data_IF_663817303179
#
_entry.id   IF_663817303179
#
_cell.length_a   1.000
_cell.length_b   1.000
_cell.length_c   1.000
_cell.angle_alpha   90.00
_cell.angle_beta   90.00
_cell.angle_gamma   90.00
#
_symmetry.space_group_name_H-M   'P 1'
#
loop_
_entity.id
_entity.type
_entity.pdbx_description
1 polymer ?
#
# COMPACT_ATOMS: atom_id res chain seq x y z
N UNK A 1 -13.15 1.37 -13.76
CA UNK A 1 -12.30 1.21 -12.99
C UNK A 1 -11.40 1.99 -11.64
N UNK A 2 -11.87 3.66 -12.02
CA UNK A 2 -11.70 4.48 -11.45
C UNK A 2 -12.34 5.31 -10.35
N UNK A 3 -13.79 4.63 -10.54
CA UNK A 3 -14.30 4.89 -9.25
C UNK A 3 -14.69 4.45 -7.98
N UNK A 4 -14.19 3.04 -7.91
CA UNK A 4 -14.27 2.13 -6.18
C UNK A 4 -12.69 3.23 -5.19
N UNK A 5 -11.80 3.28 -6.09
CA UNK A 5 -10.69 3.99 -5.32
C UNK A 5 -11.07 5.07 -5.55
N UNK A 6 -11.52 6.13 -6.12
CA UNK A 6 -11.88 7.42 -5.94
C UNK A 6 -13.32 7.61 -4.25
N UNK A 7 -14.35 6.48 -4.57
CA UNK A 7 -14.99 6.56 -3.67
C UNK A 7 -14.06 6.34 -1.56
N UNK A 8 -13.40 5.35 -2.11
CA UNK A 8 -12.50 5.43 -0.89
C UNK A 8 -11.65 6.44 -0.89
N UNK A 9 -11.09 7.12 -1.88
CA UNK A 9 -10.60 8.75 -1.53
C UNK A 9 -11.54 9.65 -0.88
N UNK A 10 -12.41 9.90 -1.52
CA UNK A 10 -13.36 11.05 -0.74
C UNK A 10 -13.54 11.21 0.55
N UNK A 11 -14.30 9.81 1.03
CA UNK A 11 -15.06 9.61 2.04
C UNK A 11 -13.84 9.74 3.02
N UNK A 12 -12.72 8.79 3.00
CA UNK A 12 -11.58 8.97 3.85
C UNK A 12 -11.13 10.61 4.14
N UNK A 13 -10.91 11.54 3.19
CA UNK A 13 -10.64 12.97 3.31
C UNK A 13 -12.00 13.37 4.11
N UNK A 14 -13.09 13.19 4.14
CA UNK A 14 -14.58 13.35 4.82
C UNK A 14 -14.10 13.19 6.24
N UNK A 15 -13.85 12.28 6.70
CA UNK A 15 -13.35 12.02 8.05
C UNK A 15 -12.88 12.35 8.73
N UNK A 16 -11.21 12.86 7.76
CA UNK A 16 -10.48 13.54 8.71
C UNK A 16 -10.36 14.54 9.06
N UNK A 17 -11.02 15.65 8.42
CA UNK A 17 -11.82 16.92 8.67
C UNK A 17 -12.68 17.35 9.42
N UNK A 18 -13.47 16.02 9.88
CA UNK A 18 -14.28 16.09 10.67
C UNK A 18 -13.83 15.75 11.90
N UNK A 19 -12.41 15.09 12.01
CA UNK A 19 -11.69 14.08 13.44
C UNK A 19 -10.75 16.17 13.53
N UNK A 20 -10.29 16.44 12.81
CA UNK A 20 -9.42 17.86 12.58
C UNK A 20 -10.42 19.17 12.84
N UNK A 21 -11.65 19.34 12.80
CA UNK A 21 -12.38 20.45 13.38
C UNK A 21 -12.76 19.92 14.62
N UNK A 22 -12.96 18.79 14.98
CA UNK A 22 -13.26 18.44 16.16
C UNK A 22 -12.42 18.58 17.66
N UNK A 23 -11.23 18.45 16.97
CA UNK A 23 -10.30 18.41 18.36
C UNK A 23 -9.86 20.00 18.30
N UNK A 24 -9.84 20.42 17.01
CA UNK A 24 -9.60 21.83 17.09
C UNK A 24 -10.66 22.67 17.84
N UNK A 25 -12.38 22.59 17.66
CA UNK A 25 -12.69 23.07 18.47
C UNK A 25 -12.99 22.85 20.20
N UNK A 26 -12.25 21.47 20.35
CA UNK A 26 -12.16 20.96 21.57
C UNK A 26 -10.89 22.05 22.61
N UNK A 27 -10.20 21.80 21.66
CA UNK A 27 -8.71 22.85 22.33
C UNK A 27 -8.71 24.35 22.46
N UNK A 28 -9.44 25.08 21.68
CA UNK A 28 -9.64 26.32 21.55
C UNK A 28 -10.75 26.47 22.78
N UNK A 29 -11.97 25.89 22.65
CA UNK A 29 -13.00 26.36 23.32
C UNK A 29 -12.13 25.93 25.42
N UNK A 30 -11.72 24.95 25.34
CA UNK A 30 -10.60 24.76 26.79
C UNK A 30 -10.11 26.02 27.72
N UNK A 31 -9.14 26.63 26.23
CA UNK A 31 -8.34 27.98 26.44
C UNK A 31 -9.58 28.91 26.85
N UNK A 32 -10.50 29.58 26.05
CA UNK A 32 -11.39 30.67 25.87
C UNK A 32 -12.03 30.06 27.01
N UNK A 33 -12.23 29.22 27.41
CA UNK A 33 -13.42 29.04 28.87
C UNK A 33 -12.59 29.10 30.17
N UNK A 34 -11.60 28.93 30.24
CA UNK A 34 -10.80 29.05 31.40
C UNK A 34 -10.53 30.63 32.16
N UNK A 35 -9.89 31.07 30.84
CA UNK A 35 -9.77 32.79 30.95
C UNK A 35 -10.73 34.08 31.28
N UNK A 36 -11.93 33.44 30.77
CA UNK A 36 -13.32 34.73 30.88
C UNK A 36 -14.03 34.03 32.05
N UNK A 37 -13.70 33.12 32.45
CA UNK A 37 -15.19 32.58 33.70
C UNK A 37 -14.26 32.93 34.95
N UNK A 38 -13.91 33.44 35.42
CA UNK A 38 -13.41 33.81 37.01
C UNK A 38 -14.07 35.03 37.49
N UNK A 39 -14.75 35.98 37.01
CA UNK A 39 -15.81 36.74 37.38
C UNK A 39 -17.10 37.03 36.81
N UNK A 40 -17.79 36.38 37.82
CA UNK A 40 -19.33 36.93 37.47
C UNK A 40 -20.22 35.99 36.66
N UNK A 41 -20.61 34.79 37.47
CA UNK A 41 -22.14 35.01 37.71
C UNK A 41 -22.82 33.86 38.29
N UNK A 42 -23.36 33.98 39.27
CA UNK A 42 -23.62 32.67 40.52
C UNK A 42 -25.43 32.29 39.98
N UNK A 43 -25.27 31.08 39.03
CA UNK A 43 -26.70 30.70 39.11
C UNK A 43 -26.67 29.44 38.52
N UNK A 44 -27.37 27.94 39.06
CA UNK A 44 -27.17 27.08 37.81
C UNK A 44 -28.18 26.70 37.06
N UNK A 45 -27.81 26.56 35.66
CA UNK A 45 -28.65 26.44 34.37
C UNK A 45 -27.95 25.02 34.03
N UNK A 46 -29.15 23.90 33.75
CA UNK A 46 -28.67 22.67 33.10
C UNK A 46 -27.98 22.83 32.32
N UNK A 47 -27.01 21.45 32.87
CA UNK A 47 -26.14 20.89 32.17
C UNK A 47 -26.56 20.10 30.86
N UNK A 48 -27.74 19.28 30.62
CA UNK A 48 -28.36 18.34 30.10
C UNK A 48 -28.65 18.28 28.67
N UNK A 49 -28.39 19.50 27.54
CA UNK A 49 -28.17 19.58 26.60
C UNK A 49 -27.11 19.48 25.59
N UNK A 50 -25.96 19.88 26.40
CA UNK A 50 -24.58 20.18 25.93
C UNK A 50 -23.66 17.88 25.96
N UNK A 51 -24.65 17.74 27.34
CA UNK A 51 -23.98 15.62 27.27
C UNK A 51 -24.52 15.47 26.12
N UNK A 52 -26.07 15.24 26.12
CA UNK A 52 -26.79 14.92 24.74
C UNK A 52 -26.62 14.91 22.84
N UNK A 53 -26.01 15.64 22.80
CA UNK A 53 -25.10 16.49 21.71
C UNK A 53 -23.94 15.58 20.99
N UNK A 54 -23.37 15.30 22.14
CA UNK A 54 -22.20 14.88 22.56
C UNK A 54 -22.08 13.42 22.43
N UNK A 55 -22.95 12.91 23.12
CA UNK A 55 -22.98 11.47 23.12
C UNK A 55 -23.76 11.11 21.70
N UNK A 56 -24.82 11.60 21.08
CA UNK A 56 -25.12 11.11 20.02
C UNK A 56 -24.21 11.32 18.10
N UNK A 57 -23.47 12.67 18.86
CA UNK A 57 -21.76 13.12 17.54
C UNK A 57 -21.39 11.75 18.23
N UNK A 58 -20.42 11.05 19.30
CA UNK A 58 -19.74 9.92 19.54
C UNK A 58 -20.55 9.07 18.78
N UNK A 59 -21.58 8.45 18.42
CA UNK A 59 -22.31 7.42 18.75
C UNK A 59 -22.51 7.32 17.06
N UNK A 60 -22.35 8.54 16.47
CA UNK A 60 -22.99 8.43 15.26
C UNK A 60 -21.56 8.60 14.37
N UNK A 61 -20.17 9.12 15.21
CA UNK A 61 -18.96 8.81 14.21
C UNK A 61 -18.28 6.92 14.54
N UNK A 62 -18.84 6.77 15.68
CA UNK A 62 -18.13 5.30 15.89
C UNK A 62 -19.15 4.22 15.22
N UNK A 63 -20.22 4.61 14.96
CA UNK A 63 -21.38 3.70 14.06
C UNK A 63 -20.88 3.64 12.34
N UNK A 64 -20.43 5.30 12.10
CA UNK A 64 -19.86 5.37 10.88
C UNK A 64 -18.71 4.39 10.63
N UNK A 65 -17.69 4.57 11.78
CA UNK A 65 -16.32 3.75 11.82
C UNK A 65 -16.67 2.48 11.49
N UNK A 66 -17.27 1.62 12.34
CA UNK A 66 -17.80 0.31 12.25
C UNK A 66 -18.05 -0.48 11.06
N UNK A 67 -18.99 0.70 10.08
CA UNK A 67 -19.37 0.30 8.85
C UNK A 67 -18.44 0.21 7.57
N UNK A 68 -17.36 1.48 7.82
CA UNK A 68 -16.46 1.17 6.62
C UNK A 68 -15.44 0.29 6.92
N UNK A 69 -15.44 -0.37 8.18
CA UNK A 69 -14.24 -1.41 8.36
C UNK A 69 -15.39 -2.26 8.01
N UNK A 70 -16.13 -2.73 8.22
CA UNK A 70 -16.75 -3.70 7.57
C UNK A 70 -16.81 -4.46 5.80
N UNK A 71 -17.19 -2.83 5.07
CA UNK A 71 -16.91 -2.65 3.66
C UNK A 71 -15.37 -2.97 3.40
N UNK A 72 -14.67 -2.17 3.93
CA UNK A 72 -13.22 -2.59 3.21
C UNK A 72 -13.17 -4.72 2.93
N UNK A 73 -13.18 -5.03 4.54
CA UNK A 73 -13.31 -6.26 4.52
C UNK A 73 -14.09 -7.16 3.30
N UNK A 74 -15.29 -6.93 3.65
CA UNK A 74 -15.49 -7.39 2.16
C UNK A 74 -15.22 -7.45 1.12
N UNK A 75 -14.28 -6.21 0.47
CA UNK A 75 -14.17 -5.43 -0.61
C UNK A 75 -12.79 -6.92 -0.96
N UNK A 76 -11.72 -6.68 0.32
CA UNK A 76 -10.69 -7.65 -0.31
C UNK A 76 -10.92 -9.00 -0.08
N UNK A 77 -11.47 -9.44 0.74
CA UNK A 77 -12.57 -10.86 0.56
C UNK A 77 -12.94 -11.53 -0.85
N UNK A 78 -13.91 -10.48 -1.13
CA UNK A 78 -14.30 -10.25 -2.68
C UNK A 78 -13.60 -10.85 -3.82
N UNK A 79 -12.54 -9.75 -3.75
CA UNK A 79 -11.20 -9.45 -4.78
C UNK A 79 -10.63 -10.94 -4.65
N UNK A 80 -10.27 -11.23 -3.36
CA UNK A 80 -9.68 -12.41 -3.13
C UNK A 80 -10.06 -14.04 -3.35
N UNK A 81 -11.56 -13.81 -3.32
CA UNK A 81 -12.48 -15.31 -3.66
C UNK A 81 -12.57 -15.04 -5.15
N UNK A 82 -12.57 -14.35 -5.68
CA UNK A 82 -12.68 -13.72 -6.85
C UNK A 82 -11.82 -14.46 -8.05
N UNK A 83 -11.01 -13.40 -7.21
CA UNK A 83 -9.34 -13.84 -7.98
C UNK A 83 -8.58 -15.47 -7.86
N UNK A 84 -9.08 -16.35 -6.25
CA UNK A 84 -9.03 -17.56 -5.99
C UNK A 84 -9.80 -18.27 -6.84
N UNK A 85 -10.98 -18.25 -7.42
CA UNK A 85 -11.59 -18.75 -8.62
C UNK A 85 -11.45 -18.31 -10.14
N UNK A 86 -10.96 -17.52 -10.23
CA UNK A 86 -11.01 -17.20 -11.26
C UNK A 86 -9.02 -17.87 -12.01
N UNK A 87 -8.31 -17.53 -11.09
CA UNK A 87 -6.69 -17.78 -11.09
C UNK A 87 -6.74 -20.04 -11.44
N UNK A 88 -7.61 -20.42 -10.63
CA UNK A 88 -7.93 -21.93 -10.57
C UNK A 88 -9.05 -22.32 -11.97
N UNK A 89 -10.00 -22.27 -12.36
CA UNK A 89 -11.15 -22.14 -12.92
C UNK A 89 -10.84 -21.56 -14.70
N UNK A 90 -10.83 -20.34 -14.53
CA UNK A 90 -10.67 -19.75 -15.57
C UNK A 90 -9.43 -18.86 -16.58
N UNK A 91 -8.81 -19.27 -15.60
CA UNK A 91 -7.19 -18.46 -16.29
C UNK A 91 -6.80 -19.62 -17.20
N UNK A 92 -6.48 -18.57 -18.77
CA UNK A 92 -6.10 -19.41 -19.68
C UNK A 92 -4.51 -20.06 -19.82
N UNK A 93 -4.58 -21.16 -20.53
CA UNK A 93 -3.73 -22.32 -20.40
C UNK A 93 -3.57 -22.81 -19.62
N UNK A 94 -2.49 -24.10 -19.62
CA UNK A 94 -1.79 -24.65 -18.76
C UNK A 94 -0.56 -24.24 -17.52
N UNK A 95 -0.40 -24.63 -16.74
CA UNK A 95 0.40 -24.37 -15.76
C UNK A 95 1.78 -24.75 -16.87
N UNK A 96 2.35 -23.99 -17.76
CA UNK A 96 3.13 -24.39 -18.72
C UNK A 96 4.04 -25.59 -18.45
N UNK A 97 4.47 -26.22 -19.92
CA UNK A 97 5.64 -27.19 -18.86
C UNK A 97 6.88 -26.50 -18.39
N UNK A 98 7.14 -27.28 -17.18
CA UNK A 98 7.73 -27.42 -15.69
C UNK A 98 9.11 -26.80 -16.01
N UNK A 99 9.49 -27.39 -17.66
CA UNK A 99 10.65 -26.54 -18.28
C UNK A 99 11.04 -25.31 -18.68
N UNK A 100 9.97 -24.39 -19.51
CA UNK A 100 10.23 -23.50 -19.36
C UNK A 100 10.40 -22.12 -18.15
N UNK A 101 9.30 -22.90 -16.97
CA UNK A 101 9.44 -22.04 -15.33
C UNK A 101 11.04 -22.64 -14.77
N UNK A 102 12.05 -23.73 -15.09
CA UNK A 102 12.84 -24.00 -15.00
C UNK A 102 13.75 -23.50 -15.89
N UNK A 103 13.78 -23.32 -16.84
CA UNK A 103 14.30 -22.09 -18.01
C UNK A 103 14.79 -20.43 -17.41
N UNK A 104 13.69 -20.55 -16.70
CA UNK A 104 13.10 -19.13 -16.14
C UNK A 104 13.89 -18.95 -14.57
N UNK A 105 13.61 -19.60 -13.96
CA UNK A 105 14.81 -19.90 -12.53
C UNK A 105 16.18 -20.30 -12.42
N UNK A 106 15.76 -21.27 -13.50
CA UNK A 106 18.43 -21.72 -13.64
C UNK A 106 18.68 -20.57 -14.26
N UNK A 107 18.18 -19.22 -15.43
CA UNK A 107 18.84 -18.37 -16.18
C UNK A 107 17.80 -17.16 -16.11
N UNK A 108 17.59 -16.04 -15.65
CA UNK A 108 16.57 -15.45 -15.67
C UNK A 108 16.77 -14.65 -16.46
N UNK A 109 18.22 -14.94 -16.85
CA UNK A 109 18.19 -13.63 -18.31
C UNK A 109 18.87 -14.37 -19.28
N UNK A 110 18.35 -15.20 -19.30
CA UNK A 110 18.65 -16.03 -21.11
C UNK A 110 17.75 -14.93 -21.48
N UNK A 111 18.66 -15.20 -23.28
CA UNK A 111 17.48 -14.11 -24.14
C UNK A 111 16.34 -14.65 -24.53
N UNK A 112 15.61 -15.90 -24.18
CA UNK A 112 14.57 -16.65 -24.80
C UNK A 112 13.66 -16.07 -23.87
N UNK A 113 13.62 -15.77 -22.53
CA UNK A 113 12.86 -15.18 -21.13
C UNK A 113 12.40 -13.69 -21.71
N UNK A 114 11.16 -13.62 -22.01
CA UNK A 114 10.79 -12.26 -22.03
C UNK A 114 10.93 -11.16 -20.87
N UNK A 115 11.78 -10.16 -21.21
CA UNK A 115 12.05 -9.07 -20.26
C UNK A 115 10.74 -8.66 -19.30
N UNK A 116 9.77 -8.31 -20.15
CA UNK A 116 8.72 -8.11 -19.12
C UNK A 116 8.12 -8.68 -18.22
N UNK A 117 7.84 -10.08 -18.51
CA UNK A 117 7.63 -11.02 -17.47
C UNK A 117 8.82 -11.00 -16.15
N UNK A 118 9.91 -11.37 -16.45
CA UNK A 118 10.61 -11.22 -15.94
C UNK A 118 11.00 -9.90 -14.56
N UNK A 119 10.38 -8.43 -15.33
CA UNK A 119 10.05 -7.34 -14.56
C UNK A 119 8.92 -8.06 -13.45
N UNK A 120 7.99 -8.54 -13.83
CA UNK A 120 6.64 -8.71 -13.01
C UNK A 120 6.84 -9.93 -12.12
N UNK A 121 7.71 -10.85 -12.52
CA UNK A 121 8.28 -12.18 -11.71
C UNK A 121 8.68 -11.27 -10.19
N UNK A 122 9.94 -10.77 -10.73
CA UNK A 122 10.71 -9.97 -10.06
C UNK A 122 9.89 -9.15 -8.94
N UNK A 123 9.19 -8.52 -9.70
CA UNK A 123 8.16 -7.57 -8.63
C UNK A 123 7.30 -7.94 -7.80
N UNK A 124 6.97 -9.53 -8.04
CA UNK A 124 6.37 -10.09 -7.03
C UNK A 124 6.85 -10.65 -5.98
N UNK A 125 8.39 -10.43 -5.91
CA UNK A 125 9.25 -10.70 -4.56
C UNK A 125 9.45 -9.20 -3.67
N UNK A 126 9.62 -8.33 -4.54
CA UNK A 126 9.52 -6.65 -4.15
C UNK A 126 8.36 -6.30 -3.37
N UNK A 127 7.10 -6.91 -3.70
CA UNK A 127 5.80 -6.62 -3.08
C UNK A 127 5.94 -7.05 -1.41
N UNK A 128 5.96 -8.11 -1.38
CA UNK A 128 6.10 -8.64 -0.05
C UNK A 128 7.20 -7.46 0.99
N UNK A 129 7.99 -7.24 0.10
CA UNK A 129 9.22 -6.28 1.39
C UNK A 129 8.53 -5.00 1.34
N UNK A 130 7.78 -4.82 0.62
CA UNK A 130 7.31 -3.24 0.30
C UNK A 130 6.29 -3.24 1.67
N UNK A 131 5.48 -4.22 1.32
CA UNK A 131 4.57 -4.78 2.74
C UNK A 131 4.90 -5.09 3.70
N UNK A 132 6.01 -5.56 3.65
CA UNK A 132 6.97 -5.68 5.73
C UNK A 132 6.86 -4.60 5.89
N UNK A 133 7.89 -3.41 5.24
CA UNK A 133 8.09 -2.34 5.70
C UNK A 133 7.38 -1.29 6.33
N UNK A 134 5.74 -1.19 5.43
CA UNK A 134 4.43 -0.71 6.02
C UNK A 134 3.71 -1.50 7.15
N UNK A 135 3.95 -3.15 7.06
CA UNK A 135 2.82 -4.12 8.06
C UNK A 135 3.41 -4.08 9.54
N UNK A 136 4.62 -4.85 8.89
CA UNK A 136 5.65 -4.99 10.56
C UNK A 136 5.80 -4.09 11.76
N UNK A 137 6.46 -2.55 11.21
CA UNK A 137 6.97 -1.95 12.39
C UNK A 137 5.38 -1.08 13.68
N UNK A 138 4.39 -1.97 13.35
CA UNK A 138 3.00 -1.86 13.63
C UNK A 138 2.01 -2.56 14.43
N UNK A 139 2.98 -3.86 14.39
CA UNK A 139 1.99 -5.11 14.84
C UNK A 139 2.24 -4.37 16.59
N UNK A 140 0.83 -5.19 16.92
CA UNK A 140 0.66 -5.62 18.30
C UNK A 140 0.87 -6.67 18.84
N UNK A 141 1.34 -6.73 19.86
CA UNK A 141 1.63 -8.52 20.47
C UNK A 141 -0.07 -9.12 20.63
N UNK A 142 -1.19 -8.54 20.50
CA UNK A 142 -2.10 -8.90 20.28
C UNK A 142 -2.97 -8.82 19.26
N UNK A 143 -2.48 -9.21 18.01
CA UNK A 143 -2.71 -8.20 17.16
C UNK A 143 -2.71 -9.80 16.52
N UNK A 144 -3.43 -9.68 14.96
CA UNK A 144 -2.86 -10.79 14.20
C UNK A 144 -1.51 -10.44 13.34
N UNK A 145 -0.28 -11.90 13.22
CA UNK A 145 1.15 -10.67 12.74
C UNK A 145 1.15 -11.32 11.53
N UNK A 146 1.53 -10.56 11.14
CA UNK A 146 1.79 -9.99 9.33
C UNK A 146 2.54 -11.07 8.77
N UNK A 147 3.98 -11.32 9.41
CA UNK A 147 4.61 -12.00 9.28
C UNK A 147 4.94 -13.23 8.33
N UNK A 148 3.72 -14.15 9.14
CA UNK A 148 4.01 -15.55 8.35
C UNK A 148 3.10 -15.61 6.71
N UNK A 149 2.44 -14.33 6.85
CA UNK A 149 1.51 -14.43 5.29
C UNK A 149 2.37 -13.66 5.02
N UNK A 150 3.19 -12.81 5.06
CA UNK A 150 4.32 -11.93 4.24
C UNK A 150 5.28 -12.83 3.96
N UNK A 151 5.57 -13.91 4.42
CA UNK A 151 6.81 -14.76 3.97
C UNK A 151 5.73 -15.39 2.99
N UNK A 152 4.55 -16.32 3.10
CA UNK A 152 3.96 -17.22 2.28
C UNK A 152 3.91 -15.96 1.19
N UNK A 153 3.82 -15.01 1.10
CA UNK A 153 3.63 -14.12 0.05
C UNK A 153 4.48 -14.03 -1.12
N UNK A 154 6.01 -14.72 -0.90
CA UNK A 154 6.68 -14.69 -1.57
C UNK A 154 6.32 -15.95 -2.42
N UNK A 155 5.58 -16.82 -2.52
CA UNK A 155 5.20 -17.60 -3.32
C UNK A 155 3.78 -17.89 -3.61
N UNK A 156 2.78 -17.41 -3.18
CA UNK A 156 1.87 -17.00 -3.26
C UNK A 156 0.83 -15.99 -3.46
N UNK A 157 1.93 -14.53 -2.93
CA UNK A 157 1.51 -13.32 -3.75
C UNK A 157 0.09 -12.99 -2.64
N UNK A 158 -1.12 -11.88 -3.54
CA UNK A 158 -1.91 -12.06 -3.41
C UNK A 158 -3.19 -13.01 -2.65
N UNK A 159 -2.94 -14.40 -2.96
CA UNK A 159 -3.39 -15.69 -2.32
C UNK A 159 -3.34 -16.01 -1.04
N UNK A 160 -1.47 -15.57 -0.68
CA UNK A 160 -1.50 -15.60 0.99
C UNK A 160 -1.73 -14.63 1.52
N UNK A 161 -1.18 -13.05 1.13
CA UNK A 161 -1.15 -11.64 1.63
C UNK A 161 -2.92 -11.41 1.56
N UNK A 162 -3.77 -11.69 1.03
CA UNK A 162 -5.56 -11.09 1.17
C UNK A 162 -6.17 -11.08 2.01
N UNK A 163 -6.05 -12.83 2.97
CA UNK A 163 -6.79 -12.96 3.75
C UNK A 163 -5.95 -11.89 5.24
N UNK A 164 -4.97 -12.12 5.23
CA UNK A 164 -4.52 -11.36 6.74
C UNK A 164 -4.98 -9.56 5.71
N UNK A 165 -5.04 -9.24 4.91
CA UNK A 165 -5.32 -7.45 4.25
C UNK A 165 -6.89 -7.41 4.65
N UNK A 166 -8.09 -9.04 4.52
CA UNK A 166 -8.94 -8.71 4.92
C UNK A 166 -9.53 -8.89 6.66
N UNK A 167 -8.59 -9.54 7.04
CA UNK A 167 -8.85 -9.58 8.62
C UNK A 167 -8.27 -8.35 9.16
N UNK A 168 -7.13 -7.97 8.89
CA UNK A 168 -6.24 -7.16 10.29
C UNK A 168 -7.17 -5.25 10.25
N UNK A 169 -6.74 -5.04 10.84
CA UNK A 169 -7.71 -3.80 11.67
C UNK A 169 -6.54 -2.58 10.95
N UNK A 170 -7.31 -1.89 10.04
CA UNK A 170 -6.17 -0.58 9.27
C UNK A 170 -6.31 0.37 10.84
N UNK A 171 -4.60 0.98 10.76
CA UNK A 171 -4.70 1.98 11.76
C UNK A 171 -4.32 3.47 11.31
N UNK A 172 -5.03 4.51 11.74
CA UNK A 172 -5.46 6.16 11.75
C UNK A 172 -5.34 7.01 12.68
N UNK A 173 -5.20 6.43 13.96
CA UNK A 173 -4.90 7.01 15.57
C UNK A 173 -3.47 6.79 15.89
N UNK A 174 -2.68 7.68 15.89
CA UNK A 174 -1.53 8.19 16.51
C UNK A 174 -1.21 7.03 17.66
N UNK A 175 0.34 6.27 16.85
CA UNK A 175 0.91 5.06 17.80
C UNK A 175 1.27 5.51 18.65
N UNK A 176 0.92 5.29 20.22
CA UNK A 176 1.74 6.02 20.96
C UNK A 176 3.41 5.04 21.54
N UNK A 177 4.13 6.38 21.71
CA UNK A 177 5.79 5.31 21.48
C UNK A 177 5.78 4.21 22.33
N UNK A 178 5.38 3.66 23.06
CA UNK A 178 5.26 2.16 24.03
C UNK A 178 4.59 0.52 22.77
N UNK A 179 3.96 1.48 21.76
CA UNK A 179 3.58 0.19 20.63
C UNK A 179 4.37 -0.46 19.27
N UNK A 180 5.28 0.57 19.21
CA UNK A 180 6.50 0.99 17.97
C UNK A 180 7.08 -0.50 18.05
N UNK A 181 7.27 -1.03 17.08
CA UNK A 181 8.62 -2.20 17.50
C UNK A 181 9.32 -2.25 15.97
N UNK A 182 11.22 -1.46 16.41
CA UNK A 182 12.05 -1.78 15.44
C UNK A 182 12.07 -2.41 14.92
N UNK A 183 11.69 -2.98 13.72
CA UNK A 183 11.94 -4.07 12.44
C UNK A 183 13.43 -4.04 11.77
N UNK A 184 13.64 -5.25 11.01
CA UNK A 184 14.30 -5.21 10.29
C UNK A 184 14.24 -4.08 9.03
N UNK A 185 13.40 -3.92 8.92
CA UNK A 185 12.78 -2.98 7.61
C UNK A 185 12.95 -1.85 7.90
N UNK A 186 13.38 -1.19 9.07
CA UNK A 186 13.17 0.25 9.72
C UNK A 186 14.85 0.38 9.54
N UNK A 187 15.25 -0.25 8.78
CA UNK A 187 16.74 -0.09 8.65
C UNK A 187 17.12 1.04 7.17
N UNK A 188 17.77 1.80 7.13
CA UNK A 188 18.14 2.65 6.73
C UNK A 188 19.15 1.93 4.80
N UNK A 189 19.51 0.41 5.41
CA UNK A 189 20.15 -0.32 4.22
C UNK A 189 18.64 -1.24 3.65
N UNK A 190 17.87 -1.78 4.36
CA UNK A 190 16.94 -2.09 3.79
C UNK A 190 16.42 -1.06 3.03
N UNK A 191 16.01 -0.28 3.25
CA UNK A 191 15.31 1.14 2.28
C UNK A 191 16.08 1.22 1.34
N UNK A 192 17.18 1.45 0.92
CA UNK A 192 17.85 1.83 -0.12
C UNK A 192 18.32 0.61 -1.06
N UNK A 193 18.52 -0.17 -0.39
CA UNK A 193 18.67 -1.45 -0.99
C UNK A 193 17.32 -1.71 -1.45
N UNK A 194 16.48 -1.90 -1.57
CA UNK A 194 14.94 -1.89 -1.98
C UNK A 194 14.77 -1.45 -3.59
N UNK A 195 15.04 0.01 -2.89
CA UNK A 195 15.06 1.08 -3.87
C UNK A 195 15.81 0.73 -5.22
N UNK A 196 16.97 0.83 -4.71
CA UNK A 196 17.98 0.28 -5.82
C UNK A 196 17.57 -0.84 -6.60
N UNK A 197 17.14 -2.21 -6.09
CA UNK A 197 16.66 -3.17 -6.60
C UNK A 197 15.35 -2.77 -7.60
N UNK A 198 14.69 -2.14 -7.09
CA UNK A 198 13.14 -1.46 -8.03
C UNK A 198 13.81 -1.08 -9.05
N UNK A 199 14.91 0.01 -9.28
CA UNK A 199 15.47 0.78 -10.03
C UNK A 199 16.01 -0.09 -11.07
N UNK A 200 17.43 -1.48 -10.46
CA UNK A 200 17.24 -1.91 -11.64
C UNK A 200 16.27 -3.08 -12.34
N UNK A 201 15.54 -3.20 -12.04
CA UNK A 201 14.19 -4.29 -11.99
C UNK A 201 13.30 -3.32 -13.36
N UNK A 202 13.43 -1.75 -13.22
CA UNK A 202 12.75 -1.30 -14.01
C UNK A 202 14.08 -1.15 -15.32
N UNK A 203 15.03 -0.60 -14.96
CA UNK A 203 16.36 -0.66 -16.12
C UNK A 203 16.23 -1.59 -17.18
N UNK A 204 16.33 -3.23 -16.63
CA UNK A 204 16.12 -4.51 -16.84
C UNK A 204 14.99 -4.70 -17.41
N UNK A 205 13.96 -5.09 -16.87
CA UNK A 205 12.71 -5.22 -17.47
C UNK A 205 11.61 -4.39 -18.42
N UNK A 206 12.07 -2.69 -18.61
CA UNK A 206 11.69 -1.99 -19.86
C UNK A 206 13.09 -1.74 -20.51
N UNK A 207 14.20 -2.05 -20.47
CA UNK A 207 15.21 -2.30 -21.39
C UNK A 207 15.36 -0.82 -21.61
N UNK A 208 14.85 0.33 -20.60
CA UNK A 208 15.39 1.29 -20.58
C UNK A 208 16.87 1.95 -21.38
N UNK A 209 17.75 1.23 -20.66
CA UNK A 209 19.40 1.56 -21.16
C UNK A 209 19.82 0.55 -21.95
N UNK A 210 19.65 0.83 -23.57
CA UNK A 210 20.01 0.16 -24.20
C UNK A 210 21.71 0.27 -24.15
N UNK A 211 22.21 0.60 -23.55
CA UNK A 211 23.96 1.47 -23.70
C UNK A 211 25.10 -0.23 -23.03
N UNK A 212 23.92 -1.52 -23.02
CA UNK A 212 25.15 -2.16 -22.12
C UNK A 212 24.25 -3.57 -23.01
N UNK A 213 23.61 -3.55 -23.69
CA UNK A 213 22.68 -4.65 -24.65
C UNK A 213 23.37 -4.32 -25.90
N UNK A 214 24.51 -5.00 -26.42
CA UNK A 214 24.92 -5.07 -28.30
C UNK A 214 23.91 -6.35 -28.62
N UNK A 215 22.50 -6.06 -28.42
CA UNK A 215 21.77 -6.59 -29.78
C UNK A 215 22.26 -6.32 -30.71
N UNK A 216 23.24 -7.47 -31.38
CA UNK A 216 23.94 -6.90 -32.40
C UNK A 216 22.95 -6.52 -33.76
N UNK A 217 21.68 -6.50 -33.48
CA UNK A 217 20.03 -6.36 -34.61
C UNK A 217 20.49 -4.70 -35.27
N UNK A 218 21.21 -3.86 -34.79
CA UNK A 218 21.08 -1.79 -34.39
C UNK A 218 19.60 -1.70 -34.96
N UNK A 219 18.94 -2.39 -34.25
CA UNK A 219 17.34 -1.78 -34.45
C UNK A 219 17.06 -0.59 -33.29
N UNK A 220 16.42 0.45 -33.62
CA UNK A 220 15.82 1.58 -32.67
C UNK A 220 15.29 0.46 -31.46
N UNK A 221 15.26 1.77 -29.94
CA UNK A 221 14.73 0.94 -28.56
C UNK A 221 13.73 1.03 -28.76
N UNK A 222 13.05 1.84 -29.18
CA UNK A 222 11.59 1.80 -29.53
C UNK A 222 10.76 0.84 -30.62
N UNK A 223 11.14 0.14 -30.97
CA UNK A 223 10.65 -1.15 -32.00
C UNK A 223 11.03 -2.52 -31.32
N UNK A 224 12.20 -2.47 -30.37
CA UNK A 224 12.66 -3.72 -29.63
C UNK A 224 11.55 -4.13 -28.63
N UNK A 225 10.61 -2.21 -27.72
CA UNK A 225 10.11 -2.91 -26.57
C UNK A 225 8.41 -3.15 -27.16
N UNK A 226 8.56 -3.05 -28.38
CA UNK A 226 7.02 -3.45 -29.36
C UNK A 226 6.98 -4.85 -29.49
N UNK A 227 7.68 -5.71 -29.81
CA UNK A 227 8.07 -6.80 -30.55
C UNK A 227 8.07 -7.55 -28.85
N UNK A 228 8.61 -7.11 -28.05
CA UNK A 228 8.66 -7.88 -26.40
C UNK A 228 7.42 -8.15 -25.89
N UNK A 229 6.70 -6.43 -26.06
CA UNK A 229 5.24 -6.74 -25.75
C UNK A 229 4.05 -7.70 -26.25
N UNK A 230 4.11 -7.44 -27.39
CA UNK A 230 3.77 -8.65 -28.57
C UNK A 230 3.80 -10.07 -27.74
N UNK A 231 4.85 -10.31 -28.12
CA UNK A 231 5.48 -11.48 -27.17
C UNK A 231 4.72 -11.97 -25.96
N UNK A 232 4.74 -11.12 -25.00
CA UNK A 232 4.45 -10.75 -23.78
C UNK A 232 2.89 -10.88 -23.72
N UNK A 233 2.31 -10.34 -24.17
CA UNK A 233 0.48 -10.34 -24.95
C UNK A 233 0.35 -11.99 -25.01
N UNK A 234 1.35 -12.27 -26.18
CA UNK A 234 0.82 -13.71 -26.11
C UNK A 234 1.03 -14.56 -25.52
N UNK A 235 2.21 -15.10 -24.41
CA UNK A 235 2.54 -15.64 -22.90
C UNK A 235 1.15 -15.79 -22.37
N UNK A 236 0.88 -14.17 -22.13
CA UNK A 236 -0.35 -14.26 -21.29
C UNK A 236 -1.78 -14.60 -21.61
N UNK A 237 -1.92 -14.85 -22.97
CA UNK A 237 -2.95 -15.68 -23.32
C UNK A 237 -3.12 -17.07 -23.31
N UNK A 238 -1.53 -17.44 -23.25
CA UNK A 238 -1.03 -19.16 -23.34
C UNK A 238 -0.68 -19.63 -22.47
N UNK A 239 -0.23 -18.99 -21.13
CA UNK A 239 0.62 -19.47 -20.46
C UNK A 239 -0.22 -19.01 -18.97
N UNK A 240 -0.82 -20.18 -17.99
CA UNK A 240 -1.74 -20.18 -16.96
C UNK A 240 -0.57 -18.85 -15.79
N UNK A 241 0.59 -19.07 -15.89
CA UNK A 241 1.44 -19.01 -14.56
C UNK A 241 2.02 -17.40 -14.60
N UNK A 242 2.11 -16.94 -16.36
CA UNK A 242 2.54 -15.40 -16.41
C UNK A 242 0.84 -14.76 -16.41
N UNK A 243 0.11 -15.41 -16.84
CA UNK A 243 -1.37 -15.09 -17.07
C UNK A 243 -1.71 -14.26 -14.93
N UNK A 244 -2.03 -15.53 -13.90
CA UNK A 244 -2.28 -15.40 -12.82
C UNK A 244 -1.16 -14.65 -11.71
N UNK A 245 0.20 -14.55 -12.22
CA UNK A 245 1.04 -13.83 -11.34
C UNK A 245 1.31 -12.46 -12.28
N UNK A 246 0.95 -12.13 -13.22
CA UNK A 246 1.10 -10.37 -14.05
C UNK A 246 -0.52 -9.79 -12.85
N UNK A 247 -1.44 -10.75 -12.75
CA UNK A 247 -2.66 -9.93 -12.39
C UNK A 247 -2.80 -10.15 -11.23
N UNK A 248 -2.02 -10.84 -10.32
CA UNK A 248 -1.89 -11.02 -8.79
C UNK A 248 -0.39 -9.72 -8.73
N UNK A 249 0.25 -9.14 -9.41
CA UNK A 249 0.98 -8.11 -9.48
C UNK A 249 0.40 -6.84 -9.13
N UNK A 250 -0.44 -6.95 -10.28
CA UNK A 250 -1.63 -5.33 -9.95
C UNK A 250 -2.44 -5.11 -8.91
N UNK A 251 -3.08 -6.52 -8.33
CA UNK A 251 -3.59 -6.71 -7.67
C UNK A 251 -2.87 -5.98 -6.01
N UNK A 252 -1.98 -6.71 -5.98
CA UNK A 252 -0.94 -6.54 -4.48
C UNK A 252 -0.44 -5.08 -4.95
N UNK A 253 -0.38 -4.09 -5.91
CA UNK A 253 0.06 -3.07 -6.36
C UNK A 253 -0.93 -2.11 -5.97
N UNK A 254 -2.38 -2.57 -6.14
CA UNK A 254 -3.48 -1.89 -5.97
C UNK A 254 -3.85 -1.61 -4.21
N UNK A 255 -3.62 -3.12 -3.43
CA UNK A 255 -3.88 -2.90 -2.40
C UNK A 255 -2.58 -2.30 -1.37
N UNK A 256 -1.95 -2.31 -2.18
CA UNK A 256 -0.51 -1.45 -1.49
C UNK A 256 -0.59 0.23 -0.76
N UNK A 257 -1.83 0.36 -1.68
CA UNK A 257 -2.14 1.78 -1.63
C UNK A 257 -2.47 1.92 -0.16
N UNK A 258 -3.00 1.25 0.60
CA UNK A 258 -4.12 1.13 1.64
C UNK A 258 -2.73 1.25 3.41
N UNK A 259 -1.84 0.14 2.91
CA UNK A 259 -0.98 -0.08 3.89
C UNK A 259 0.23 1.14 4.03
N UNK A 260 0.34 1.74 2.58
CA UNK A 260 1.38 3.28 2.27
C UNK A 260 0.69 4.20 2.99
N UNK A 261 -0.94 4.45 2.84
CA UNK A 261 -1.47 5.72 3.04
C UNK A 261 -1.13 5.93 4.83
N UNK A 262 -1.66 4.71 5.31
CA UNK A 262 -1.21 4.29 6.45
C UNK A 262 0.07 4.90 7.40
N UNK A 263 0.83 4.53 6.66
CA UNK A 263 2.50 4.78 6.86
C UNK A 263 2.44 6.64 7.32
N UNK A 264 2.13 7.07 5.84
CA UNK A 264 1.87 8.65 5.52
C UNK A 264 1.44 9.15 6.50
N UNK A 265 0.24 8.94 7.48
CA UNK A 265 -1.10 9.49 7.84
C UNK A 265 -0.22 9.56 9.35
N UNK A 266 0.25 8.29 9.92
CA UNK A 266 1.05 8.27 10.93
C UNK A 266 2.53 8.68 11.02
N UNK A 267 3.53 9.23 10.11
CA UNK A 267 4.28 10.35 10.15
C UNK A 267 3.87 11.30 10.37
N UNK A 268 2.93 11.76 9.92
CA UNK A 268 1.95 13.20 9.93
C UNK A 268 2.75 14.07 8.58
N UNK A 269 2.96 13.04 7.50
CA UNK A 269 3.15 13.23 6.23
C UNK A 269 2.59 14.21 5.94
N UNK A 270 1.23 14.85 6.42
CA UNK A 270 0.09 15.49 5.53
C UNK A 270 0.30 17.43 6.29
N UNK A 271 1.13 17.16 7.76
CA UNK A 271 0.90 18.23 8.76
C UNK A 271 1.63 19.61 7.64
N UNK A 272 2.87 19.17 7.05
CA UNK A 272 3.16 20.34 6.01
C UNK A 272 2.95 20.65 4.58
N UNK A 273 2.39 21.72 4.66
CA UNK A 273 1.65 21.57 3.36
C UNK A 273 2.90 21.75 1.86
N UNK A 274 3.63 21.27 1.87
CA UNK A 274 4.87 20.90 0.78
C UNK A 274 4.20 20.51 -0.85
N UNK A 275 4.27 20.67 -1.83
CA UNK A 275 4.11 20.46 -2.94
C UNK A 275 4.37 19.52 -3.62
N UNK A 276 5.46 18.97 -2.57
CA UNK A 276 6.48 17.65 -2.80
C UNK A 276 5.61 16.50 -2.35
N UNK A 277 5.35 16.34 -1.18
CA UNK A 277 4.30 15.43 -0.77
C UNK A 277 3.41 14.91 -1.15
N UNK A 278 3.11 16.12 -1.90
CA UNK A 278 1.43 16.00 -2.87
C UNK A 278 1.65 15.12 -4.07
N UNK A 279 2.67 15.30 -4.58
CA UNK A 279 3.70 14.85 -5.51
C UNK A 279 3.86 13.37 -6.11
N UNK A 280 4.79 13.18 -4.63
CA UNK A 280 5.05 11.33 -4.65
C UNK A 280 3.72 11.14 -4.46
N UNK A 281 2.84 11.13 -3.21
CA UNK A 281 1.73 10.46 -3.72
C UNK A 281 1.31 10.35 -4.86
N UNK A 282 0.90 11.06 -5.74
CA UNK A 282 0.70 11.02 -7.26
C UNK A 282 1.58 9.83 -7.97
N UNK A 283 3.01 10.29 -7.77
CA UNK A 283 3.69 9.25 -8.29
C UNK A 283 4.15 7.59 -7.88
N UNK A 284 3.28 8.06 -6.43
CA UNK A 284 3.27 6.09 -6.35
C UNK A 284 1.87 5.91 -6.59
N UNK A 285 1.17 6.28 -7.45
CA UNK A 285 0.15 5.94 -7.92
C UNK A 285 0.16 5.54 -9.19
N UNK A 286 0.95 6.27 -10.09
CA UNK A 286 1.20 6.30 -11.49
C UNK A 286 2.48 5.24 -12.16
N UNK A 287 3.48 5.08 -10.89
CA UNK A 287 4.50 3.95 -11.33
C UNK A 287 4.45 3.03 -10.25
N UNK A 288 3.53 1.91 -9.95
CA UNK A 288 3.95 0.44 -9.57
C UNK A 288 5.32 0.37 -9.10
N UNK A 289 5.82 0.08 -7.77
CA UNK A 289 6.70 -0.68 -7.01
C UNK A 289 7.58 1.02 -6.81
N UNK A 290 8.17 1.96 -7.82
CA UNK A 290 9.12 2.84 -7.83
C UNK A 290 8.25 3.94 -6.89
N UNK A 291 7.10 4.31 -6.64
CA UNK A 291 6.94 5.74 -5.76
C UNK A 291 6.95 5.20 -4.45
N UNK A 292 6.14 3.99 -4.09
CA UNK A 292 6.17 3.09 -2.92
C UNK A 292 7.86 3.46 -2.03
N UNK A 293 8.93 2.69 -3.00
CA UNK A 293 10.27 2.51 -2.74
C UNK A 293 10.54 4.09 -2.33
N UNK A 294 10.50 5.27 -3.43
CA UNK A 294 10.87 6.39 -3.14
C UNK A 294 10.40 7.15 -1.90
N UNK A 295 8.94 6.85 -1.39
CA UNK A 295 8.51 7.37 0.06
C UNK A 295 9.46 6.20 1.00
N UNK A 296 9.49 5.33 0.78
CA UNK A 296 10.45 4.33 1.99
C UNK A 296 11.75 5.45 2.12
N UNK A 297 11.98 6.28 0.87
CA UNK A 297 13.90 6.40 0.83
C UNK A 297 13.00 7.69 1.50
N UNK A 298 12.72 8.42 1.60
CA UNK A 298 11.81 9.76 2.09
C UNK A 298 11.12 9.83 3.36
N UNK A 299 10.59 8.65 3.96
CA UNK A 299 9.63 9.15 5.06
C UNK A 299 10.47 9.35 6.10
N UNK A 300 9.83 10.23 6.68
CA UNK A 300 10.41 10.89 8.01
C UNK A 300 10.60 9.75 9.03
N UNK A 301 11.97 10.34 10.06
CA UNK A 301 12.01 9.47 10.68
C UNK A 301 11.22 9.98 11.88
N UNK A 302 10.58 8.96 12.79
CA UNK A 302 9.89 9.01 13.50
C UNK A 302 10.64 10.14 14.57
N UNK A 303 9.74 11.13 14.82
CA UNK A 303 10.10 12.41 15.94
C UNK A 303 10.32 12.02 17.32
N UNK A 304 11.57 11.10 18.06
CA UNK A 304 11.60 10.77 19.54
C UNK A 304 11.81 12.01 20.68
N UNK A 305 10.66 13.10 20.03
CA UNK A 305 10.76 14.03 21.20
C UNK A 305 10.10 13.81 22.35
N UNK A 306 10.19 13.40 23.42
CA UNK A 306 10.07 13.48 24.83
C UNK A 306 10.15 15.17 25.17
N UNK A 307 9.22 15.84 24.53
CA UNK A 307 8.60 17.00 25.90
C UNK A 307 7.93 16.97 27.11
#
# INVERSE_FOLDING_TARGET
>A
MVGIAVAFQSDCIRCVNLNRHYGLIHKSRTNIITKTFSNKFSRPLKTHWSQFSLTTLQCQVEKNSTSMVSFRRWTVFSVWVSFLVYAFGFAPGSFGDVEWLKKLVSNPFHPEVNSIFVFIFNGLGVLPALYSSFLLPREKRDSLKAWPFLIVSLFLGFFALGPYLGLRKPRYSLINEDEYQPTLTENNWFRYSLFVFVVVLYIFGLKIFPLLSTTGDGMPWDISLLSEWDEYVQLFHTNRLVHVSSIDFFILCMFLVEPLFEDMKLRGFFRDSLLLDRWLWIVSWVVPLIGPSIYLCTRPKRNNNKE
#
